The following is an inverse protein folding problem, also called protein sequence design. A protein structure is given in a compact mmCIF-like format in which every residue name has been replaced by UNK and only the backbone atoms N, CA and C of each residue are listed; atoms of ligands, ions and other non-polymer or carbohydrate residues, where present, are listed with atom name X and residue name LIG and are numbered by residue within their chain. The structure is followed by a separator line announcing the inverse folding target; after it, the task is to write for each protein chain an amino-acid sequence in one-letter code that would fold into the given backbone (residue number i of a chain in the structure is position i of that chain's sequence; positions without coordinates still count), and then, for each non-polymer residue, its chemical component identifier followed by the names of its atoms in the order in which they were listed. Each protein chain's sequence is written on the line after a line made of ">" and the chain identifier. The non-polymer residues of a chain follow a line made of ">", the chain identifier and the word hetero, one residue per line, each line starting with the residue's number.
data_IF_263339756849
#
_entry.id   IF_263339756849
#
_cell.length_a   1.000
_cell.length_b   1.000
_cell.length_c   1.000
_cell.angle_alpha   90.00
_cell.angle_beta   90.00
_cell.angle_gamma   90.00
#
_symmetry.space_group_name_H-M   'P 1'
#
loop_
_entity.id
_entity.type
_entity.pdbx_description
1 polymer ?
#
# COMPACT_ATOMS: atom_id res chain seq x y z
N UNK A 1 14.30 10.61 16.03
CA UNK A 1 15.05 9.51 17.38
C UNK A 1 15.05 10.35 18.30
N UNK A 2 15.65 11.73 18.24
CA UNK A 2 15.93 12.75 19.30
C UNK A 2 14.68 12.55 20.44
N UNK A 3 13.73 12.85 20.04
CA UNK A 3 12.63 12.44 20.89
C UNK A 3 12.23 11.36 21.77
N UNK A 4 12.65 10.81 20.81
CA UNK A 4 12.67 9.38 22.07
C UNK A 4 13.65 8.96 23.11
N UNK A 5 14.66 9.61 22.68
CA UNK A 5 16.37 9.33 24.16
C UNK A 5 16.11 10.26 25.24
N UNK A 6 15.15 11.49 24.59
CA UNK A 6 14.81 12.64 25.62
C UNK A 6 13.72 12.03 26.70
N UNK A 7 12.95 11.36 25.98
CA UNK A 7 11.53 10.88 26.41
C UNK A 7 12.22 10.09 27.48
N UNK A 8 13.17 8.80 27.34
CA UNK A 8 13.69 8.01 28.00
C UNK A 8 14.48 8.35 28.86
N UNK A 9 15.07 9.56 28.91
CA UNK A 9 15.96 10.06 29.68
C UNK A 9 14.94 10.50 30.98
N UNK A 10 14.17 11.83 30.42
CA UNK A 10 13.13 11.99 31.29
C UNK A 10 12.72 10.96 32.35
N UNK A 11 12.02 9.63 31.78
CA UNK A 11 11.30 8.47 32.46
C UNK A 11 12.41 8.00 33.04
N UNK A 12 13.77 7.52 32.76
CA UNK A 12 15.00 7.44 33.57
C UNK A 12 14.66 8.28 35.08
N UNK A 13 15.22 9.23 34.50
CA UNK A 13 14.95 10.56 36.02
C UNK A 13 14.24 10.14 37.07
N UNK A 14 13.48 10.79 36.55
CA UNK A 14 11.88 10.17 37.54
C UNK A 14 11.63 8.99 38.10
N UNK A 15 11.89 7.87 37.26
CA UNK A 15 12.16 6.26 38.12
C UNK A 15 13.35 6.50 39.17
N UNK A 16 14.39 6.99 38.90
CA UNK A 16 15.41 6.63 39.85
C UNK A 16 15.01 7.89 40.75
N UNK A 17 14.32 8.98 40.95
CA UNK A 17 14.16 9.90 42.57
C UNK A 17 13.29 9.43 42.86
N UNK A 18 11.87 8.57 42.31
CA UNK A 18 10.70 7.71 42.86
C UNK A 18 11.88 6.34 43.78
N UNK A 19 12.71 5.59 43.11
CA UNK A 19 13.71 4.62 43.72
C UNK A 19 14.07 4.80 44.64
N UNK A 20 15.07 5.80 44.79
CA UNK A 20 15.66 6.65 45.59
C UNK A 20 14.78 6.81 47.02
N UNK A 21 13.48 7.71 46.61
CA UNK A 21 12.78 8.28 47.69
C UNK A 21 12.11 6.68 48.87
N UNK A 22 11.58 5.79 47.39
CA UNK A 22 11.19 4.45 48.17
C UNK A 22 12.03 3.58 49.01
N UNK A 23 13.23 3.72 49.02
CA UNK A 23 14.21 3.02 49.04
C UNK A 23 16.01 3.66 49.13
N UNK A 24 15.73 4.00 50.04
CA UNK A 24 17.15 4.79 50.74
C UNK A 24 17.99 4.28 50.90
N UNK A 25 17.97 3.22 51.51
CA UNK A 25 19.11 2.35 52.16
C UNK A 25 19.55 1.14 51.54
N UNK A 26 19.17 1.17 50.20
CA UNK A 26 19.75 0.41 49.53
C UNK A 26 20.83 0.82 48.83
N UNK A 27 21.81 0.03 48.47
CA UNK A 27 23.04 0.28 47.17
C UNK A 27 22.51 1.16 46.16
N UNK A 28 23.39 1.68 45.85
CA UNK A 28 22.79 2.47 44.44
C UNK A 28 22.64 2.06 43.21
N UNK A 29 23.47 0.58 43.11
CA UNK A 29 23.53 -0.26 42.25
C UNK A 29 22.00 -1.01 42.09
N UNK A 30 22.05 -1.24 43.02
CA UNK A 30 20.22 -1.64 43.45
C UNK A 30 19.64 -1.47 42.92
N UNK A 31 19.26 0.63 43.37
CA UNK A 31 18.50 1.37 42.90
C UNK A 31 18.37 1.70 41.56
N UNK A 32 19.77 1.48 41.27
CA UNK A 32 19.48 1.63 38.93
C UNK A 32 19.22 0.66 38.63
N UNK A 33 19.16 -0.61 39.24
CA UNK A 33 18.64 -1.69 38.46
C UNK A 33 17.17 -1.67 39.08
N UNK A 34 16.72 -1.48 40.17
CA UNK A 34 15.39 -1.19 39.67
C UNK A 34 14.58 -0.66 39.12
N UNK A 35 15.28 0.70 38.70
CA UNK A 35 14.71 2.25 38.11
C UNK A 35 14.64 1.27 36.40
N UNK A 36 15.70 0.61 35.89
CA UNK A 36 16.32 0.78 34.51
C UNK A 36 15.29 -0.65 34.50
N UNK A 37 15.02 -1.56 35.75
CA UNK A 37 13.94 -2.65 35.47
C UNK A 37 12.58 -2.23 35.04
N UNK A 38 12.25 -0.99 35.49
CA UNK A 38 10.94 -0.25 35.23
C UNK A 38 11.09 0.45 34.02
N UNK A 39 12.08 0.95 33.24
CA UNK A 39 11.93 1.94 32.35
C UNK A 39 12.15 0.92 31.51
N UNK A 40 12.72 0.07 30.67
CA UNK A 40 12.72 -0.88 29.71
C UNK A 40 12.09 -1.04 29.14
N UNK A 41 10.93 -1.83 30.04
CA UNK A 41 10.04 -2.82 29.65
C UNK A 41 9.18 -1.44 29.53
N UNK A 42 8.80 -0.59 30.24
CA UNK A 42 7.62 0.31 29.33
C UNK A 42 8.32 1.12 28.57
N UNK A 43 9.34 1.40 28.12
CA UNK A 43 10.10 1.84 26.68
C UNK A 43 9.56 0.91 25.73
N UNK A 44 10.11 -0.19 25.80
CA UNK A 44 9.47 -0.91 24.77
C UNK A 44 8.28 -1.21 24.58
N UNK A 45 7.30 -0.80 25.14
CA UNK A 45 5.96 -0.83 25.21
C UNK A 45 5.05 0.50 24.26
N UNK A 46 5.84 1.24 24.53
CA UNK A 46 5.64 2.54 24.37
C UNK A 46 5.82 2.64 22.99
N UNK A 47 7.05 2.46 22.69
CA UNK A 47 7.60 1.55 20.79
C UNK A 47 7.18 1.03 20.43
N UNK A 48 6.89 -0.27 20.90
CA UNK A 48 5.88 -1.40 20.37
C UNK A 48 4.66 -0.81 20.09
N UNK A 49 3.83 -0.19 20.99
CA UNK A 49 2.53 0.14 20.27
C UNK A 49 2.57 1.49 18.96
N UNK A 50 3.80 2.27 19.47
CA UNK A 50 3.99 3.25 18.83
C UNK A 50 3.95 2.72 16.62
N UNK A 51 4.92 1.71 16.96
CA UNK A 51 5.07 1.07 15.30
C UNK A 51 3.84 0.69 15.84
N UNK A 52 2.95 0.23 16.11
CA UNK A 52 1.84 -0.66 16.13
C UNK A 52 0.18 0.14 15.50
N UNK A 53 0.63 1.74 16.39
CA UNK A 53 -0.53 2.30 15.63
C UNK A 53 -0.04 3.38 14.51
N UNK A 54 1.60 3.76 14.24
CA UNK A 54 2.04 4.72 13.60
C UNK A 54 3.19 3.83 12.59
N UNK A 55 3.36 2.71 12.94
CA UNK A 55 3.91 2.37 11.26
C UNK A 55 2.89 2.11 10.37
N UNK A 56 3.48 2.61 9.31
CA UNK A 56 2.43 2.39 8.21
C UNK A 56 2.14 0.77 8.27
N UNK A 57 0.75 0.44 8.02
CA UNK A 57 0.40 -0.94 8.11
C UNK A 57 1.11 -1.47 7.28
N UNK A 58 2.37 -2.80 7.70
CA UNK A 58 3.49 -3.03 6.84
C UNK A 58 3.42 -2.53 5.55
N UNK A 59 3.75 -2.18 4.78
CA UNK A 59 3.90 -1.68 3.58
C UNK A 59 4.14 -3.17 2.22
N UNK A 60 2.96 -3.64 2.74
CA UNK A 60 2.64 -5.00 1.75
C UNK A 60 3.56 -5.13 0.90
N UNK A 61 4.98 -5.58 1.41
CA UNK A 61 5.79 -5.54 0.07
C UNK A 61 5.28 -7.20 -0.29
N UNK A 62 4.22 -6.93 -1.13
CA UNK A 62 3.54 -7.99 -1.95
C UNK A 62 4.78 -8.67 -2.58
N UNK A 63 4.81 -9.99 -2.84
CA UNK A 63 5.65 -10.52 -3.10
C UNK A 63 5.63 -10.16 -4.82
N UNK A 64 6.80 -9.99 -5.32
CA UNK A 64 7.51 -9.18 -6.55
C UNK A 64 6.18 -10.16 -7.55
N UNK A 65 5.15 -9.38 -8.22
CA UNK A 65 4.33 -10.45 -9.07
C UNK A 65 4.78 -10.33 -10.28
N UNK A 66 4.93 -11.62 -10.71
CA UNK A 66 5.49 -11.64 -11.99
C UNK A 66 4.45 -11.29 -13.09
N UNK A 67 3.00 -11.16 -12.69
CA UNK A 67 2.07 -10.41 -13.72
C UNK A 67 2.06 -9.01 -14.14
N UNK A 68 1.49 -8.26 -15.23
CA UNK A 68 1.34 -6.93 -15.48
C UNK A 68 0.12 -6.54 -14.77
N UNK A 69 0.49 -5.43 -13.74
CA UNK A 69 -1.05 -4.22 -13.94
C UNK A 69 -1.03 -3.22 -14.48
N UNK A 70 -1.81 -3.33 -15.31
CA UNK A 70 -2.01 -1.79 -15.98
C UNK A 70 -2.88 -1.10 -15.44
N UNK A 71 -2.90 0.25 -15.59
CA UNK A 71 -3.86 1.15 -14.99
C UNK A 71 -3.73 2.42 -16.30
N UNK A 72 -5.08 3.27 -16.69
CA UNK A 72 -5.62 4.09 -16.90
C UNK A 72 -6.53 5.02 -16.26
N UNK A 73 -6.27 5.92 -16.76
CA UNK A 73 -8.00 7.04 -15.73
C UNK A 73 -8.96 6.70 -17.70
N UNK A 74 -10.18 6.54 -17.34
CA UNK A 74 -11.38 6.99 -18.27
C UNK A 74 -11.93 8.08 -17.32
N UNK A 75 -12.30 9.59 -18.26
CA UNK A 75 -13.59 10.36 -17.49
C UNK A 75 -14.21 10.47 -18.51
N UNK A 76 -15.36 11.50 -17.86
CA UNK A 76 -16.62 11.45 -18.06
C UNK A 76 -16.60 12.82 -19.31
N UNK A 77 -15.51 13.29 -18.96
CA UNK A 77 -14.41 14.32 -19.73
C UNK A 77 -13.95 13.81 -21.30
N UNK A 78 -13.79 12.78 -21.30
CA UNK A 78 -13.52 12.37 -22.59
C UNK A 78 -14.28 11.99 -23.66
N UNK A 79 -15.57 11.27 -23.13
CA UNK A 79 -17.00 10.72 -23.47
C UNK A 79 -18.13 11.10 -23.21
N UNK A 80 -18.30 12.78 -23.23
CA UNK A 80 -19.83 12.89 -22.18
C UNK A 80 -20.72 12.68 -22.70
N UNK A 81 -20.81 11.77 -23.83
CA UNK A 81 -22.46 12.20 -24.51
C UNK A 81 -22.77 10.66 -24.32
N UNK A 82 -21.28 9.84 -24.03
CA UNK A 82 -21.57 7.93 -23.95
C UNK A 82 -21.40 7.51 -22.67
N UNK A 83 -20.86 8.32 -21.68
CA UNK A 83 -20.32 8.08 -20.07
C UNK A 83 -21.56 7.22 -19.71
N UNK A 84 -20.86 5.83 -19.50
CA UNK A 84 -22.14 4.99 -18.72
C UNK A 84 -22.27 4.71 -17.27
N UNK A 85 -21.55 5.18 -16.48
CA UNK A 85 -21.00 5.14 -15.23
C UNK A 85 -21.28 6.41 -14.23
N UNK A 86 -21.65 5.86 -13.01
CA UNK A 86 -21.86 6.92 -11.82
C UNK A 86 -21.19 8.00 -11.19
N UNK A 87 -19.66 7.58 -11.39
CA UNK A 87 -18.70 8.40 -11.11
C UNK A 87 -17.93 9.26 -12.04
N UNK A 88 -17.60 10.29 -11.88
CA UNK A 88 -17.19 11.25 -13.47
C UNK A 88 -15.78 10.82 -14.34
N UNK A 89 -14.87 10.01 -13.07
CA UNK A 89 -14.24 9.30 -13.75
C UNK A 89 -13.48 8.04 -12.79
N UNK A 90 -12.87 7.26 -13.22
CA UNK A 90 -12.49 5.56 -12.75
C UNK A 90 -10.60 5.44 -13.13
N UNK A 91 -10.30 4.84 -12.23
CA UNK A 91 -9.43 3.87 -12.77
C UNK A 91 -9.49 2.68 -13.46
N UNK A 92 -9.08 2.47 -15.19
CA UNK A 92 -9.72 1.51 -15.35
C UNK A 92 -8.35 0.42 -15.24
N UNK A 93 -8.37 -0.62 -15.18
CA UNK A 93 -6.96 -1.44 -14.63
C UNK A 93 -7.19 -2.47 -15.36
N UNK A 94 -6.27 -3.30 -15.83
CA UNK A 94 -5.94 -4.94 -16.03
C UNK A 94 -4.60 -5.37 -15.39
N UNK A 95 -5.19 -6.49 -15.13
CA UNK A 95 -4.40 -7.74 -13.52
C UNK A 95 -4.36 -8.71 -14.51
N UNK A 96 -3.42 -9.49 -14.85
CA UNK A 96 -2.88 -10.80 -15.42
C UNK A 96 -1.64 -11.23 -15.60
N UNK A 97 -1.63 -12.57 -16.38
CA UNK A 97 -0.23 -13.02 -17.20
C UNK A 97 -0.96 -13.75 -18.45
N UNK A 98 -0.10 -14.04 -19.39
CA UNK A 98 0.04 -15.09 -20.17
C UNK A 98 -1.49 -14.97 -20.72
N UNK A 99 -2.20 -14.20 -21.00
CA UNK A 99 -3.49 -13.64 -21.80
C UNK A 99 -4.90 -14.32 -20.75
N UNK A 100 -4.33 -14.82 -19.24
CA UNK A 100 -5.30 -14.98 -18.73
C UNK A 100 -5.23 -13.43 -17.13
N UNK A 101 -6.30 -12.58 -18.03
CA UNK A 101 -6.61 -11.40 -17.82
C UNK A 101 -7.81 -10.83 -17.04
N UNK A 102 -7.66 -10.12 -16.02
CA UNK A 102 -9.09 -9.48 -15.26
C UNK A 102 -8.50 -8.10 -15.53
N UNK A 103 -10.28 -7.40 -15.64
CA UNK A 103 -10.38 -5.84 -15.78
C UNK A 103 -11.07 -5.30 -15.02
N UNK A 104 -10.50 -4.36 -14.45
CA UNK A 104 -11.48 -3.93 -13.36
C UNK A 104 -11.27 -2.20 -13.30
N UNK A 105 -12.31 -1.40 -12.33
CA UNK A 105 -12.61 -0.47 -12.30
C UNK A 105 -12.29 -0.23 -10.90
N UNK A 106 -11.42 0.75 -10.37
CA UNK A 106 -11.30 1.62 -9.41
C UNK A 106 -11.85 3.12 -9.31
N UNK A 107 -12.15 3.33 -8.04
CA UNK A 107 -12.43 4.80 -8.13
C UNK A 107 -11.46 5.85 -7.93
N UNK A 108 -11.60 6.83 -8.63
CA UNK A 108 -9.80 7.59 -8.85
C UNK A 108 -9.64 8.32 -7.61
N UNK A 109 -10.86 8.99 -6.70
CA UNK A 109 -10.19 8.97 -5.31
C UNK A 109 -9.95 8.21 -4.06
N UNK A 110 -9.72 7.14 -4.02
CA UNK A 110 -9.68 5.93 -4.21
C UNK A 110 -8.28 5.38 -3.75
N UNK A 111 -7.66 5.80 -4.47
CA UNK A 111 -6.30 5.63 -5.51
C UNK A 111 -4.97 6.93 -5.10
N UNK A 112 -6.08 8.08 -5.23
CA UNK A 112 -4.93 9.39 -4.93
C UNK A 112 -4.54 9.57 -3.04
N UNK A 113 -4.07 9.39 -3.08
CA UNK A 113 -3.19 9.90 -1.43
C UNK A 113 -3.66 11.26 -1.49
N UNK A 114 -4.37 11.45 -0.92
CA UNK A 114 -4.73 12.91 -0.48
C UNK A 114 -4.11 13.32 0.79
N UNK A 115 -3.41 14.30 0.73
CA UNK A 115 -2.37 15.08 1.79
C UNK A 115 -3.58 15.09 2.83
N UNK A 116 -3.62 14.90 4.30
CA UNK A 116 -4.69 15.26 5.31
C UNK A 116 -5.25 13.84 5.39
N UNK A 117 -5.63 13.19 5.20
CA UNK A 117 -6.56 11.91 5.37
C UNK A 117 -5.81 11.49 6.12
N UNK A 118 -7.01 10.66 7.53
CA UNK A 118 -6.60 10.13 8.65
C UNK A 118 -6.70 8.56 8.45
N UNK A 119 -6.85 7.86 7.79
CA UNK A 119 -6.75 6.44 6.86
C UNK A 119 -6.54 6.02 6.13
N UNK A 120 -5.37 4.83 5.85
CA UNK A 120 -5.80 4.60 4.45
C UNK A 120 -6.45 3.66 4.08
N UNK A 121 -7.03 4.33 2.61
CA UNK A 121 -8.42 3.40 2.35
C UNK A 121 -7.85 2.46 1.59
N UNK A 122 -8.82 1.44 2.02
CA UNK A 122 -8.34 0.83 1.17
C UNK A 122 -9.45 0.16 -0.28
N UNK A 123 -8.60 0.42 -1.78
CA UNK A 123 -9.29 0.72 -2.37
C UNK A 123 -10.48 -0.39 -3.29
N UNK A 124 -11.87 -0.12 -2.82
CA UNK A 124 -13.26 -0.53 -3.76
C UNK A 124 -12.30 -1.46 -4.91
N UNK A 125 -12.04 -2.39 -5.75
CA UNK A 125 -12.15 -2.83 -6.83
C UNK A 125 -13.36 -3.85 -7.69
N UNK A 126 -13.84 -3.14 -9.15
CA UNK A 126 -15.09 -3.92 -9.34
C UNK A 126 -14.50 -4.19 -10.85
N UNK A 127 -14.87 -5.54 -10.42
CA UNK A 127 -14.34 -6.65 -11.73
C UNK A 127 -15.37 -6.59 -13.08
N UNK A 128 -14.91 -6.18 -14.40
CA UNK A 128 -15.78 -6.07 -15.32
C UNK A 128 -15.15 -7.36 -16.43
N UNK A 129 -14.25 -8.33 -16.35
CA UNK A 129 -14.03 -9.05 -16.76
C UNK A 129 -13.02 -10.01 -16.17
N UNK A 130 -13.51 -11.00 -15.71
CA UNK A 130 -12.47 -12.16 -14.72
C UNK A 130 -12.65 -11.04 -13.52
N UNK A 131 -12.91 -11.70 -12.43
CA UNK A 131 -13.17 -11.27 -10.87
C UNK A 131 -11.97 -11.90 -9.56
N UNK A 132 -11.44 -10.95 -9.17
CA UNK A 132 -10.72 -11.52 -7.94
C UNK A 132 -11.23 -11.67 -6.59
N UNK A 133 -10.74 -12.24 -5.79
CA UNK A 133 -11.54 -12.82 -3.97
C UNK A 133 -11.41 -10.70 -3.26
N UNK A 134 -13.40 -10.37 -3.13
CA UNK A 134 -13.36 -9.24 -2.54
C UNK A 134 -13.51 -8.40 -3.61
N UNK A 135 -13.24 -8.56 -5.48
CA UNK A 135 -13.89 -7.68 -6.10
C UNK A 135 -15.53 -7.75 -6.20
N UNK A 136 -15.92 -6.57 -6.11
CA UNK A 136 -17.51 -5.98 -6.34
C UNK A 136 -17.87 -6.42 -7.88
N UNK A 137 -18.74 -6.38 -8.10
CA UNK A 137 -19.78 -6.56 -9.54
C UNK A 137 -19.41 -5.38 -10.03
N UNK A 138 -18.79 -5.16 -11.42
CA UNK A 138 -18.46 -3.59 -12.07
C UNK A 138 -20.27 -3.03 -12.34
N UNK A 139 -21.14 -3.55 -12.63
CA UNK A 139 -22.67 -3.41 -12.69
C UNK A 139 -23.10 -2.62 -11.68
N UNK A 140 -22.66 -2.75 -11.03
CA UNK A 140 -22.79 -1.55 -9.73
C UNK A 140 -22.50 -0.54 -9.94
N UNK A 141 -21.59 0.09 -10.79
CA UNK A 141 -20.79 1.26 -10.75
C UNK A 141 -21.60 2.12 -12.44
N UNK A 142 -22.74 1.22 -12.84
CA UNK A 142 -23.30 1.40 -14.34
C UNK A 142 -24.68 2.47 -13.85
N UNK A 143 -24.74 3.92 -14.54
CA UNK A 143 -25.85 4.54 -14.51
C UNK A 143 -27.30 3.82 -14.53
N UNK A 144 -28.66 4.34 -13.97
CA UNK A 144 -29.81 3.59 -14.08
C UNK A 144 -29.87 3.06 -15.41
N UNK A 145 -30.10 2.07 -15.78
CA UNK A 145 -30.87 1.88 -17.45
C UNK A 145 -29.80 1.13 -18.42
N UNK A 146 -28.21 1.47 -18.07
CA UNK A 146 -26.86 0.95 -18.73
C UNK A 146 -27.44 -0.38 -18.04
N UNK A 147 -26.61 -1.22 -19.38
CA UNK A 147 -26.19 -2.95 -19.27
C UNK A 147 -24.46 -3.30 -19.16
N UNK A 148 -24.26 -4.52 -18.48
CA UNK A 148 -22.96 -4.88 -18.75
C UNK A 148 -22.65 -5.02 -19.85
N UNK A 149 -23.29 -4.78 -21.19
CA UNK A 149 -22.37 -4.85 -22.73
C UNK A 149 -21.60 -3.23 -23.02
N UNK A 150 -21.84 -2.51 -22.32
CA UNK A 150 -21.20 -1.03 -22.20
C UNK A 150 -19.65 -1.32 -21.77
N UNK A 151 -19.54 -2.65 -21.12
CA UNK A 151 -17.89 -3.20 -20.57
C UNK A 151 -17.28 -3.40 -21.38
N UNK A 152 -18.22 -4.02 -22.75
CA UNK A 152 -17.49 -4.46 -23.62
C UNK A 152 -16.67 -3.64 -24.41
N UNK A 153 -16.48 -2.39 -24.59
CA UNK A 153 -15.36 -1.55 -24.75
C UNK A 153 -14.33 -1.19 -24.26
N UNK A 154 -14.68 -0.78 -22.90
CA UNK A 154 -13.35 -0.66 -21.73
C UNK A 154 -12.92 -1.93 -21.20
N UNK A 155 -13.34 -2.95 -21.82
CA UNK A 155 -12.41 -4.20 -21.13
C UNK A 155 -11.51 -4.45 -22.46
N UNK A 156 -11.96 -4.57 -23.54
CA UNK A 156 -11.14 -4.73 -25.41
C UNK A 156 -10.26 -3.58 -25.22
N UNK A 157 -10.19 -2.52 -24.62
CA UNK A 157 -9.21 -1.18 -24.77
C UNK A 157 -8.16 -1.88 -23.40
N UNK A 158 -8.15 -1.98 -22.30
CA UNK A 158 -7.94 -2.73 -21.20
C UNK A 158 -7.32 -3.51 -21.17
N UNK A 159 -7.57 -4.78 -22.05
CA UNK A 159 -6.85 -6.02 -22.70
C UNK A 159 -6.15 -5.88 -23.33
N UNK A 160 -6.12 -5.09 -24.66
CA UNK A 160 -4.89 -4.33 -25.69
C UNK A 160 -3.44 -3.91 -24.56
N UNK A 161 -3.90 -2.84 -23.63
CA UNK A 161 -3.23 -2.22 -22.81
C UNK A 161 -2.13 -2.74 -21.91
N UNK A 162 -2.67 -4.18 -21.65
CA UNK A 162 -2.57 -5.06 -20.46
C UNK A 162 -1.69 -6.00 -21.49
N UNK A 163 -1.80 -6.88 -22.39
CA UNK A 163 -1.09 -7.82 -23.49
C UNK A 163 0.40 -6.52 -24.37
N UNK A 164 0.01 -5.11 -24.54
CA UNK A 164 1.12 -4.14 -24.93
C UNK A 164 2.27 -4.17 -23.79
N UNK A 165 1.51 -3.62 -22.42
CA UNK A 165 2.33 -3.77 -21.43
C UNK A 165 3.22 -5.28 -20.97
N UNK A 166 2.73 -6.27 -21.18
CA UNK A 166 3.35 -7.38 -20.67
C UNK A 166 4.23 -8.28 -21.73
N UNK A 167 3.86 -7.67 -22.76
CA UNK A 167 5.20 -7.72 -23.96
C UNK A 167 6.25 -6.99 -24.03
N UNK A 168 6.33 -5.64 -23.32
CA UNK A 168 7.25 -4.66 -23.05
C UNK A 168 7.93 -4.98 -21.95
N UNK A 169 7.25 -5.91 -21.18
CA UNK A 169 7.79 -6.27 -19.77
C UNK A 169 8.89 -7.33 -19.97
N UNK A 170 8.29 -8.54 -20.76
CA UNK A 170 8.68 -9.92 -21.33
C UNK A 170 10.26 -9.40 -22.34
N UNK A 171 10.31 -7.62 -23.33
CA UNK A 171 11.41 -7.30 -23.99
C UNK A 171 12.34 -6.73 -23.23
N UNK A 172 12.27 -6.49 -22.26
CA UNK A 172 12.93 -5.64 -20.90
C UNK A 172 14.11 -6.76 -20.12
N UNK A 173 12.78 -7.74 -20.55
CA UNK A 173 13.78 -8.78 -19.89
C UNK A 173 14.32 -9.94 -21.05
N UNK A 174 14.40 -9.64 -22.20
CA UNK A 174 15.23 -10.33 -23.05
C UNK A 174 16.16 -9.54 -23.81
N UNK A 175 16.60 -8.51 -22.95
CA UNK A 175 18.03 -7.80 -23.66
C UNK A 175 18.95 -9.14 -23.44
N UNK A 176 19.88 -9.11 -24.15
CA UNK A 176 20.95 -9.90 -24.00
C UNK A 176 21.57 -10.00 -22.63
N UNK A 177 22.09 -10.14 -21.85
CA UNK A 177 23.21 -10.03 -20.82
C UNK A 177 24.65 -10.08 -22.10
N UNK A 178 25.24 -8.96 -22.69
CA UNK A 178 25.84 -9.23 -23.99
C UNK A 178 27.10 -9.87 -22.93
N UNK A 179 27.72 -11.29 -23.13
CA UNK A 179 28.98 -11.57 -23.20
C UNK A 179 30.29 -10.78 -24.06
N UNK A 180 30.55 -10.41 -23.07
CA UNK A 180 32.60 -9.57 -23.43
C UNK A 180 32.56 -8.17 -22.68
N UNK A 181 32.78 -7.59 -21.91
CA UNK A 181 34.25 -8.08 -21.54
C UNK A 181 35.21 -8.49 -20.50
N UNK A 182 35.50 -9.91 -20.56
CA UNK A 182 36.41 -10.61 -19.99
C UNK A 182 37.80 -10.42 -20.85
N UNK A 183 39.11 -9.95 -20.41
CA UNK A 183 40.37 -9.40 -21.33
C UNK A 183 41.13 -8.05 -21.73
N UNK A 184 42.40 -7.63 -21.33
CA UNK A 184 43.03 -6.43 -22.06
C UNK A 184 43.03 -5.54 -20.55
N UNK A 185 43.86 -4.95 -19.74
CA UNK A 185 45.21 -5.57 -19.34
C UNK A 185 45.70 -5.05 -18.08
#
# INVERSE_FOLDING_TARGET
>A
MFIYIALYAVANFVANIFVTAKFPTFAKWKRLAISLGITIPLYLLIVGLYHFYFADPIAFKQPAWEGVDWRSEISQADEPKTWPFKEPSYMLGCQGINGNYSVYLVKTEDIDAKSGRARPLVPQYYGLKGSLPRWEKGETQLLDGQSAEVFKKYVDYSLELCKKAESMKNNKSQVPVDKKQQQSD
#
